data_IF_863243874118
#
_entry.id   IF_863243874118
#
_cell.length_a   1.000
_cell.length_b   1.000
_cell.length_c   1.000
_cell.angle_alpha   90.00
_cell.angle_beta   90.00
_cell.angle_gamma   90.00
#
_symmetry.space_group_name_H-M   'P 1'
#
loop_
_entity.id
_entity.type
_entity.pdbx_description
1 polymer ?
#
# COMPACT_ATOMS: atom_id res chain seq x y z
N UNK A 1 8.29 -8.19 2.77
CA UNK A 1 7.08 -8.63 2.22
C UNK A 1 6.08 -8.67 3.56
N UNK A 2 5.09 -8.14 2.96
CA UNK A 2 3.57 -7.73 3.35
C UNK A 2 2.70 -8.42 2.44
N UNK A 3 1.61 -9.62 3.15
CA UNK A 3 0.81 -10.14 2.90
C UNK A 3 -0.61 -9.63 3.50
N UNK A 4 -1.84 -9.09 2.65
CA UNK A 4 -3.03 -8.52 3.25
C UNK A 4 -4.00 -8.99 2.44
N UNK A 5 -5.41 -9.11 2.90
CA UNK A 5 -6.72 -9.03 2.36
C UNK A 5 -7.10 -7.40 2.13
N UNK A 6 -7.40 -7.06 0.91
CA UNK A 6 -7.74 -5.70 0.95
C UNK A 6 -9.09 -5.87 0.10
N UNK A 7 -10.19 -4.35 0.42
CA UNK A 7 -11.58 -4.31 -0.38
C UNK A 7 -11.12 -3.14 -1.00
N UNK A 8 -10.83 -2.84 -2.55
CA UNK A 8 -10.63 -1.33 -2.85
C UNK A 8 -11.58 -0.96 -4.37
N UNK A 9 -11.83 0.25 -3.92
CA UNK A 9 -12.67 0.42 -5.52
C UNK A 9 -12.79 2.29 -5.33
N UNK A 10 -13.49 2.90 -6.24
CA UNK A 10 -13.36 4.47 -5.48
C UNK A 10 -14.85 4.57 -6.70
N UNK A 11 -15.38 6.20 -5.51
CA UNK A 11 -16.67 6.43 -5.93
C UNK A 11 -16.14 7.99 -6.13
N UNK A 12 -17.52 8.46 -7.45
CA UNK A 12 -16.90 9.57 -7.60
C UNK A 12 -18.25 10.90 -6.35
N UNK A 13 -18.46 12.15 -6.72
CA UNK A 13 -18.84 12.55 -5.94
C UNK A 13 -20.28 12.54 -5.14
N UNK A 14 -21.13 11.58 -5.99
CA UNK A 14 -22.32 11.51 -6.09
C UNK A 14 -22.48 10.09 -4.91
N UNK A 15 -21.22 9.26 -4.83
CA UNK A 15 -21.60 7.82 -3.90
C UNK A 15 -21.88 7.00 -5.27
N UNK A 16 -21.57 6.98 -6.10
CA UNK A 16 -21.47 5.77 -7.39
C UNK A 16 -19.92 5.29 -7.39
N UNK A 17 -20.47 3.63 -7.30
CA UNK A 17 -19.06 3.35 -7.59
C UNK A 17 -18.52 3.30 -9.02
N UNK A 18 -17.53 3.98 -9.45
CA UNK A 18 -16.68 4.16 -10.58
C UNK A 18 -15.60 3.24 -11.21
N UNK A 19 -14.92 2.39 -10.43
CA UNK A 19 -14.04 1.47 -10.51
C UNK A 19 -13.80 0.47 -9.38
N UNK A 20 -13.53 -0.72 -9.44
CA UNK A 20 -13.36 -1.79 -8.65
C UNK A 20 -14.93 -2.36 -8.02
N UNK A 21 -14.71 -3.29 -6.75
CA UNK A 21 -15.61 -3.79 -6.36
C UNK A 21 -16.19 -3.80 -4.63
N UNK A 22 -16.75 -3.20 -4.34
CA UNK A 22 -16.66 -3.31 -3.07
C UNK A 22 -17.24 -4.16 -1.82
N UNK A 23 -17.55 -5.34 -2.63
CA UNK A 23 -17.51 -6.34 -2.03
C UNK A 23 -16.67 -7.43 -2.42
N UNK A 24 -15.79 -7.44 -2.72
CA UNK A 24 -14.69 -8.49 -3.83
C UNK A 24 -13.31 -8.09 -2.78
N UNK A 25 -12.95 -9.56 -2.17
CA UNK A 25 -11.35 -9.33 -1.84
C UNK A 25 -10.47 -9.51 -2.71
N UNK A 26 -9.14 -9.43 -2.68
CA UNK A 26 -8.43 -9.17 -3.32
C UNK A 26 -7.11 -9.18 -2.53
N UNK A 27 -6.37 -10.73 -2.34
CA UNK A 27 -5.24 -10.64 -1.87
C UNK A 27 -3.95 -9.78 -2.63
N UNK A 28 -3.42 -8.95 -1.93
CA UNK A 28 -2.02 -8.40 -2.19
C UNK A 28 -0.68 -8.93 -1.41
N UNK A 29 0.39 -8.56 -2.26
CA UNK A 29 1.75 -8.61 -1.85
C UNK A 29 2.37 -7.58 -2.12
N UNK A 30 2.35 -7.25 -0.54
CA UNK A 30 3.62 -5.85 -1.09
C UNK A 30 4.79 -5.94 -0.73
N UNK A 31 6.05 -5.29 -1.18
CA UNK A 31 7.55 -5.56 -0.99
C UNK A 31 8.03 -3.98 -0.97
N UNK A 32 8.07 -3.62 0.44
CA UNK A 32 8.54 -2.41 0.92
C UNK A 32 10.43 -2.38 1.23
N UNK A 33 10.39 -1.50 0.76
CA UNK A 33 12.28 -1.43 0.70
C UNK A 33 12.82 -0.19 1.75
N UNK A 34 13.11 -0.34 2.66
CA UNK A 34 13.61 0.81 3.52
C UNK A 34 14.48 1.10 3.76
N UNK A 35 15.03 2.30 4.11
CA UNK A 35 17.18 2.56 4.04
C UNK A 35 16.74 3.49 5.46
N UNK A 36 18.52 3.43 5.67
CA UNK A 36 18.80 4.50 6.65
C UNK A 36 20.29 4.70 6.63
N UNK A 37 20.67 5.99 6.56
CA UNK A 37 22.45 6.20 6.59
C UNK A 37 22.65 5.72 8.11
N UNK A 38 23.39 4.68 7.84
CA UNK A 38 23.92 3.97 9.12
C UNK A 38 25.08 5.33 9.93
N UNK A 39 25.39 6.08 9.66
CA UNK A 39 26.24 7.35 10.03
C UNK A 39 25.38 8.76 10.53
N UNK A 40 24.18 7.84 10.65
CA UNK A 40 22.90 9.39 11.19
C UNK A 40 22.72 8.68 12.67
N UNK A 41 22.36 9.47 13.69
CA UNK A 41 22.22 9.37 15.12
C UNK A 41 20.50 9.50 14.99
N UNK A 42 19.94 9.79 14.16
CA UNK A 42 18.31 9.89 13.75
C UNK A 42 18.24 8.09 13.58
N UNK A 43 17.41 7.37 14.35
CA UNK A 43 16.90 5.87 14.43
C UNK A 43 16.34 5.65 13.13
N UNK A 44 15.25 6.71 12.40
CA UNK A 44 14.15 6.40 11.99
C UNK A 44 14.71 5.76 10.56
N UNK A 45 13.97 4.98 9.64
CA UNK A 45 14.16 4.92 8.59
C UNK A 45 13.49 5.16 7.27
N UNK A 46 13.38 5.50 6.34
CA UNK A 46 12.12 5.70 5.29
C UNK A 46 11.94 5.11 4.37
N UNK A 47 11.27 4.95 3.68
CA UNK A 47 10.31 4.21 2.48
C UNK A 47 11.27 4.55 1.48
N UNK A 48 12.12 3.76 0.74
CA UNK A 48 13.05 3.52 -0.18
C UNK A 48 12.17 3.38 -1.39
N UNK A 49 11.59 2.39 -1.34
CA UNK A 49 10.71 1.85 -2.38
C UNK A 49 9.47 0.53 -2.06
N UNK A 50 8.15 0.64 -2.74
CA UNK A 50 7.06 -0.32 -2.85
C UNK A 50 6.96 -0.61 -4.51
N UNK A 51 6.59 -1.87 -3.78
CA UNK A 51 6.27 -2.73 -5.32
C UNK A 51 4.89 -3.56 -4.95
N UNK A 52 3.73 -3.35 -5.38
CA UNK A 52 2.70 -4.71 -5.18
C UNK A 52 2.55 -5.35 -6.15
N UNK A 53 2.61 -6.64 -5.67
CA UNK A 53 1.70 -7.76 -6.33
C UNK A 53 0.18 -8.28 -6.33
#
# INVERSE_FOLDING_TARGET
KFISEIISFKKDKDNNVIDGDPNKIKTVIDRWKFTRKISSMNPNWYLAETKTN
#
